data_IF_986090309197
#
_entry.id   IF_986090309197
#
_cell.length_a   1.000
_cell.length_b   1.000
_cell.length_c   1.000
_cell.angle_alpha   90.00
_cell.angle_beta   90.00
_cell.angle_gamma   90.00
#
_symmetry.space_group_name_H-M   'P 1'
#
loop_
_entity.id
_entity.type
_entity.pdbx_description
1 polymer ?
#
# COMPACT_ATOMS: atom_id res chain seq x y z
N UNK A 1 15.21 2.78 12.05
CA UNK A 1 14.41 3.74 12.94
C UNK A 1 14.54 3.67 14.18
N UNK A 2 13.36 4.51 15.48
CA UNK A 2 13.01 4.10 16.56
C UNK A 2 11.50 3.95 16.40
N UNK A 3 11.30 3.00 17.20
CA UNK A 3 9.89 2.82 17.81
C UNK A 3 9.48 3.68 18.68
N UNK A 4 8.05 4.40 17.80
CA UNK A 4 7.46 5.51 18.62
C UNK A 4 5.74 5.32 19.52
N UNK A 5 5.46 4.13 18.88
CA UNK A 5 4.24 3.63 18.97
C UNK A 5 4.19 2.21 19.45
N UNK A 6 3.30 1.67 20.00
CA UNK A 6 3.14 -0.05 20.30
C UNK A 6 1.73 -0.24 20.44
N UNK A 7 0.58 -1.26 20.06
CA UNK A 7 -0.22 -1.85 20.05
C UNK A 7 0.11 -2.76 20.12
N UNK A 8 -0.75 -3.94 20.81
CA UNK A 8 -0.56 -5.31 20.97
C UNK A 8 -1.64 -5.82 21.08
N UNK A 9 -2.12 -6.97 20.95
CA UNK A 9 -3.46 -7.62 20.89
C UNK A 9 -3.28 -8.32 22.76
N UNK A 10 -4.40 -8.52 22.91
CA UNK A 10 -4.21 -9.25 24.42
C UNK A 10 -4.41 -11.19 24.07
N UNK A 11 -2.87 -11.47 24.77
CA UNK A 11 -2.74 -12.61 24.36
C UNK A 11 -4.42 -13.71 24.44
N UNK A 12 -5.12 -13.54 25.77
CA UNK A 12 -6.27 -14.72 26.02
C UNK A 12 -7.16 -14.37 24.41
N UNK A 13 -7.43 -12.90 23.81
CA UNK A 13 -8.05 -12.58 22.69
C UNK A 13 -7.42 -13.84 21.35
N UNK A 14 -6.03 -14.12 21.60
CA UNK A 14 -5.34 -14.24 20.45
C UNK A 14 -5.82 -15.96 20.72
N UNK A 15 -5.55 -16.14 21.99
CA UNK A 15 -5.99 -17.70 22.02
C UNK A 15 -7.02 -18.20 21.30
N UNK A 16 -8.08 -17.36 21.68
CA UNK A 16 -9.62 -17.43 21.24
C UNK A 16 -9.57 -17.06 19.81
N UNK A 17 -9.00 -16.25 19.14
CA UNK A 17 -8.65 -16.15 17.59
C UNK A 17 -8.17 -17.64 16.84
N UNK A 18 -6.70 -17.94 17.46
CA UNK A 18 -6.19 -19.00 16.93
C UNK A 18 -6.89 -20.07 16.86
N UNK A 19 -7.68 -20.30 18.03
CA UNK A 19 -8.33 -21.86 18.20
C UNK A 19 -9.45 -21.60 17.37
N UNK A 20 -10.24 -20.78 17.28
CA UNK A 20 -11.36 -20.36 16.24
C UNK A 20 -11.22 -20.80 14.58
N UNK A 21 -9.61 -20.22 14.56
CA UNK A 21 -9.07 -20.09 12.70
C UNK A 21 -9.29 -21.38 12.46
N UNK A 22 -7.97 -21.97 13.13
CA UNK A 22 -7.40 -23.37 13.33
C UNK A 22 -8.10 -24.45 12.92
N UNK A 23 -8.80 -24.30 14.09
CA UNK A 23 -10.16 -25.49 14.02
C UNK A 23 -11.00 -25.57 13.25
N UNK A 24 -11.20 -24.34 12.26
CA UNK A 24 -11.87 -24.71 10.75
C UNK A 24 -11.02 -24.46 9.33
N UNK A 25 -9.46 -24.69 9.72
CA UNK A 25 -8.70 -24.76 8.43
C UNK A 25 -8.20 -23.50 8.01
N UNK A 26 -8.48 -22.42 8.53
CA UNK A 26 -7.46 -21.43 8.39
C UNK A 26 -6.03 -21.58 9.24
N UNK A 27 -4.94 -20.29 8.62
CA UNK A 27 -3.70 -20.66 8.78
C UNK A 27 -3.55 -19.21 9.66
N UNK A 28 -2.79 -19.00 10.57
CA UNK A 28 -2.72 -17.94 11.15
C UNK A 28 -1.00 -17.68 10.93
N UNK A 29 -0.81 -16.41 10.68
CA UNK A 29 0.88 -15.95 10.77
C UNK A 29 0.58 -15.04 11.63
N UNK A 30 1.45 -14.67 13.14
CA UNK A 30 1.89 -13.61 13.74
C UNK A 30 3.00 -12.97 13.65
N UNK A 31 2.38 -11.67 13.75
CA UNK A 31 3.61 -10.24 13.30
C UNK A 31 3.90 -10.13 14.95
N UNK A 32 5.40 -10.03 15.48
CA UNK A 32 5.67 -9.31 16.50
C UNK A 32 7.02 -8.38 16.52
N UNK A 33 6.99 -7.32 16.24
CA UNK A 33 7.76 -6.33 15.72
C UNK A 33 7.62 -6.28 14.05
N UNK A 34 8.98 -6.77 14.02
CA UNK A 34 9.68 -7.35 12.08
C UNK A 34 9.70 -8.76 12.45
N UNK A 35 9.18 -9.85 13.42
CA UNK A 35 9.19 -11.04 13.06
C UNK A 35 7.68 -11.70 12.30
N UNK A 36 7.44 -12.43 11.41
CA UNK A 36 6.86 -13.05 11.12
C UNK A 36 6.56 -14.51 11.40
N UNK A 37 5.64 -15.20 12.27
CA UNK A 37 5.70 -16.08 12.36
C UNK A 37 4.46 -17.39 12.06
N UNK A 38 4.81 -18.53 12.24
CA UNK A 38 3.93 -19.22 11.92
C UNK A 38 3.98 -21.05 12.36
N UNK A 39 2.92 -21.62 12.17
CA UNK A 39 3.16 -23.05 12.52
C UNK A 39 3.80 -23.98 11.51
N UNK A 40 4.71 -24.59 11.68
CA UNK A 40 5.73 -25.35 10.75
C UNK A 40 4.85 -26.57 9.55
N UNK A 41 3.76 -26.12 9.52
CA UNK A 41 3.07 -27.50 8.64
C UNK A 41 1.23 -26.58 8.06
N UNK A 42 1.91 -26.21 7.34
CA UNK A 42 0.86 -25.14 6.23
C UNK A 42 1.27 -24.69 5.15
N UNK A 43 0.27 -24.89 4.15
CA UNK A 43 0.84 -24.29 2.46
C UNK A 43 -0.05 -23.01 2.23
N UNK A 44 0.42 -21.90 3.30
CA UNK A 44 0.20 -20.43 2.93
C UNK A 44 1.64 -20.15 2.01
N UNK A 45 2.63 -20.62 1.94
CA UNK A 45 3.47 -20.45 1.04
C UNK A 45 3.60 -19.78 -0.31
N UNK A 46 2.48 -20.64 -1.08
CA UNK A 46 2.44 -20.30 -2.31
C UNK A 46 1.18 -19.10 -2.25
N UNK A 47 0.64 -18.57 -1.03
CA UNK A 47 -0.09 -17.48 -1.05
C UNK A 47 0.66 -15.97 -0.94
N UNK A 48 1.61 -16.42 0.35
CA UNK A 48 2.80 -15.87 0.27
C UNK A 48 4.00 -15.30 -0.54
N UNK A 49 4.29 -16.03 -1.54
CA UNK A 49 5.07 -16.24 -2.74
C UNK A 49 4.74 -15.08 -3.73
N UNK A 50 3.15 -15.49 -4.23
CA UNK A 50 2.00 -14.54 -4.99
C UNK A 50 2.26 -13.32 -4.53
N UNK A 51 1.92 -12.83 -3.41
CA UNK A 51 1.67 -11.48 -2.87
C UNK A 51 3.50 -10.97 -2.29
N UNK A 52 4.36 -11.52 -2.63
CA UNK A 52 5.63 -11.60 -2.00
C UNK A 52 6.08 -11.03 -1.00
N UNK A 53 4.84 -11.64 0.11
CA UNK A 53 5.02 -11.70 1.41
C UNK A 53 5.77 -12.09 2.14
N UNK A 54 7.07 -11.33 2.87
CA UNK A 54 8.24 -12.19 3.32
C UNK A 54 7.90 -13.33 4.33
N UNK A 55 8.98 -14.68 4.04
CA UNK A 55 8.57 -15.70 5.00
C UNK A 55 8.29 -15.99 5.77
N UNK A 56 7.44 -16.35 7.05
CA UNK A 56 7.42 -16.49 8.24
C UNK A 56 8.17 -17.78 8.73
N UNK A 57 8.84 -17.00 9.65
CA UNK A 57 9.79 -18.23 10.60
C UNK A 57 8.79 -19.35 11.08
N UNK A 58 9.22 -21.05 11.29
CA UNK A 58 8.49 -22.13 11.04
C UNK A 58 8.51 -22.38 12.87
N UNK A 59 7.63 -22.13 13.58
CA UNK A 59 7.56 -22.33 15.20
C UNK A 59 6.89 -23.71 15.41
N UNK A 60 6.22 -23.75 16.36
CA UNK A 60 5.28 -24.66 17.07
C UNK A 60 4.63 -23.83 17.01
N UNK A 61 2.53 -24.35 17.87
CA UNK A 61 1.70 -24.01 17.93
C UNK A 61 2.12 -21.89 18.15
N UNK A 62 1.25 -21.24 17.50
CA UNK A 62 1.66 -19.74 18.00
C UNK A 62 1.47 -19.61 19.36
N UNK A 63 0.57 -20.56 19.87
CA UNK A 63 -0.05 -20.04 21.33
C UNK A 63 0.59 -20.33 22.45
N UNK A 64 2.20 -20.86 22.17
CA UNK A 64 3.41 -20.93 22.84
C UNK A 64 3.81 -19.87 22.98
N UNK A 65 4.04 -18.90 22.34
CA UNK A 65 4.85 -17.89 22.56
C UNK A 65 4.50 -16.40 22.91
N UNK A 66 2.93 -16.62 23.06
CA UNK A 66 2.10 -15.37 23.30
C UNK A 66 2.35 -14.73 24.84
N UNK A 67 3.26 -15.44 25.53
CA UNK A 67 3.34 -15.00 27.05
C UNK A 67 4.98 -14.49 27.18
N UNK A 68 5.78 -14.80 25.69
CA UNK A 68 6.92 -14.12 26.07
C UNK A 68 7.59 -13.47 24.69
N UNK A 69 5.88 -12.53 24.00
CA UNK A 69 6.24 -12.16 22.83
C UNK A 69 5.37 -11.07 22.73
N UNK A 70 5.63 -9.65 22.48
CA UNK A 70 3.79 -9.05 21.93
C UNK A 70 3.81 -9.48 20.57
N UNK A 71 2.42 -9.53 20.24
CA UNK A 71 1.83 -9.91 18.96
C UNK A 71 1.93 -8.53 18.77
N UNK A 72 1.38 -7.96 17.73
CA UNK A 72 0.84 -6.90 17.02
C UNK A 72 -0.34 -6.85 16.08
N UNK A 73 -0.29 -8.19 15.27
CA UNK A 73 -1.21 -8.38 14.02
C UNK A 73 -1.32 -9.74 14.12
N UNK A 74 -2.38 -10.44 13.90
CA UNK A 74 -2.56 -11.54 12.96
C UNK A 74 -3.15 -11.17 11.58
N UNK A 75 -2.47 -12.06 10.57
CA UNK A 75 -3.37 -12.35 9.61
C UNK A 75 -3.62 -13.79 9.73
N UNK A 76 -4.82 -13.91 9.19
CA UNK A 76 -5.87 -15.10 9.10
C UNK A 76 -5.77 -15.59 6.93
N UNK A 77 -5.23 -16.58 6.88
CA UNK A 77 -5.53 -16.88 5.82
C UNK A 77 -6.57 -18.17 5.29
N UNK A 78 -6.99 -17.96 4.22
CA UNK A 78 -8.21 -19.45 4.27
C UNK A 78 -8.40 -18.89 2.58
N UNK A 79 -9.67 -19.97 2.06
CA UNK A 79 -10.39 -19.83 1.02
C UNK A 79 -11.16 -18.59 1.56
N UNK A 80 -11.16 -17.55 0.28
CA UNK A 80 -11.86 -16.28 -0.11
C UNK A 80 -12.92 -16.55 0.51
N UNK A 81 -13.98 -17.44 -0.13
CA UNK A 81 -15.35 -17.78 -0.18
C UNK A 81 -15.85 -18.21 1.58
N UNK A 82 -14.62 -17.87 2.11
CA UNK A 82 -15.02 -18.59 3.94
C UNK A 82 -14.00 -17.28 4.40
N UNK A 83 -13.58 -16.31 3.86
CA UNK A 83 -13.13 -15.33 4.56
C UNK A 83 -14.53 -14.25 4.99
N UNK A 84 -15.18 -14.27 4.27
CA UNK A 84 -16.76 -13.57 4.78
C UNK A 84 -17.38 -13.71 5.72
N UNK A 85 -17.51 -15.34 6.05
CA UNK A 85 -18.10 -16.04 7.51
C UNK A 85 -17.14 -15.71 8.50
N UNK A 86 -15.69 -16.51 8.26
CA UNK A 86 -14.60 -15.69 9.44
C UNK A 86 -15.14 -14.80 9.91
N UNK A 87 -15.11 -13.67 9.40
CA UNK A 87 -15.33 -12.38 9.75
C UNK A 87 -16.22 -11.93 10.42
N UNK A 88 -17.27 -12.33 9.93
CA UNK A 88 -19.25 -12.17 10.96
C UNK A 88 -19.23 -12.87 11.77
N UNK A 89 -18.19 -14.27 11.97
CA UNK A 89 -18.55 -14.86 13.37
C UNK A 89 -17.12 -14.71 13.79
N UNK A 90 -15.86 -13.93 13.79
CA UNK A 90 -15.39 -13.15 14.61
C UNK A 90 -15.48 -12.20 15.31
N UNK A 91 -16.18 -11.35 14.44
CA UNK A 91 -17.10 -9.89 15.19
C UNK A 91 -17.94 -10.09 16.10
N UNK A 92 -18.96 -11.16 16.29
CA UNK A 92 -19.56 -11.41 16.91
C UNK A 92 -19.28 -12.14 18.20
N UNK A 93 -18.23 -12.97 18.20
CA UNK A 93 -17.66 -13.58 19.12
C UNK A 93 -16.70 -12.43 20.09
N UNK A 94 -15.72 -11.66 19.68
CA UNK A 94 -14.75 -10.93 20.12
C UNK A 94 -15.61 -9.40 20.62
N UNK A 95 -16.61 -9.01 19.79
CA UNK A 95 -17.37 -7.80 20.28
C UNK A 95 -16.81 -6.81 20.41
N UNK A 96 -15.59 -6.08 19.72
CA UNK A 96 -15.08 -4.87 19.19
C UNK A 96 -13.89 -5.22 20.29
N UNK A 97 -13.19 -6.14 21.20
CA UNK A 97 -12.16 -6.63 21.44
C UNK A 97 -10.74 -6.68 20.37
N UNK A 98 -11.42 -6.63 19.47
CA UNK A 98 -10.46 -6.50 18.09
C UNK A 98 -10.84 -5.62 16.75
N UNK A 99 -9.92 -5.13 15.70
CA UNK A 99 -10.36 -4.70 14.75
C UNK A 99 -10.08 -5.77 13.74
N UNK A 100 -10.96 -5.41 12.90
CA UNK A 100 -10.61 -6.82 11.88
C UNK A 100 -10.89 -6.00 10.45
N UNK A 101 -9.96 -6.27 9.49
CA UNK A 101 -9.97 -5.22 8.36
C UNK A 101 -9.39 -6.42 7.50
N UNK A 102 -9.49 -6.06 5.92
CA UNK A 102 -8.55 -6.48 5.30
C UNK A 102 -8.27 -5.69 3.99
N UNK A 103 -6.94 -6.28 2.99
CA UNK A 103 -5.96 -5.60 2.12
C UNK A 103 -6.65 -6.08 0.97
N UNK A 104 -5.84 -5.80 0.42
CA UNK A 104 -6.66 -6.34 -1.59
C UNK A 104 -5.97 -7.41 -1.88
N UNK A 105 -6.32 -8.48 -0.63
CA UNK A 105 -6.14 -9.85 -1.10
C UNK A 105 -6.93 -10.66 -0.19
N UNK A 106 -8.21 -11.66 -1.25
CA UNK A 106 -9.27 -12.05 -0.63
C UNK A 106 -9.55 -12.95 0.16
N UNK A 107 -8.24 -13.84 0.23
CA UNK A 107 -7.90 -15.18 0.66
C UNK A 107 -7.19 -14.50 2.73
N UNK A 108 -7.32 -13.23 2.74
CA UNK A 108 -6.63 -12.69 4.18
C UNK A 108 -7.78 -11.99 5.18
N UNK A 109 -7.76 -12.76 5.78
CA UNK A 109 -8.34 -11.48 7.04
C UNK A 109 -7.27 -10.85 8.23
N UNK A 110 -6.88 -9.34 8.11
CA UNK A 110 -6.47 -9.36 9.15
C UNK A 110 -7.12 -8.61 10.69
N UNK A 111 -6.40 -9.66 11.38
CA UNK A 111 -6.82 -9.06 13.05
C UNK A 111 -5.74 -7.98 13.68
N UNK A 112 -6.19 -6.89 14.34
CA UNK A 112 -5.39 -5.97 14.79
C UNK A 112 -6.31 -5.75 16.63
N UNK A 113 -5.40 -5.43 17.17
CA UNK A 113 -5.57 -4.46 18.43
C UNK A 113 -6.93 -3.82 18.09
N UNK A 114 -7.82 -3.70 19.47
CA UNK A 114 -9.19 -2.36 19.15
C UNK A 114 -8.73 -0.80 19.10
N UNK A 115 -9.27 -0.31 17.85
CA UNK A 115 -9.04 0.81 17.36
C UNK A 115 -8.18 1.02 16.57
N UNK A 116 -6.91 -0.10 16.30
CA UNK A 116 -5.78 -0.05 15.94
C UNK A 116 -6.35 0.01 14.21
N UNK A 117 -5.63 1.69 13.61
CA UNK A 117 -5.81 1.25 12.05
C UNK A 117 -4.76 2.39 11.54
N UNK A 118 -4.57 2.20 10.33
CA UNK A 118 -3.75 2.79 9.76
C UNK A 118 -3.94 4.56 9.73
N UNK A 119 -5.51 4.73 9.70
CA UNK A 119 -5.32 6.25 9.88
C UNK A 119 -5.18 6.46 11.51
N UNK A 120 -5.48 5.89 12.29
CA UNK A 120 -5.33 6.24 13.77
C UNK A 120 -3.22 5.87 14.19
N UNK A 121 -2.87 5.24 13.39
CA UNK A 121 -1.14 5.44 13.08
C UNK A 121 -0.90 6.87 12.59
N UNK A 122 -1.80 7.21 11.82
CA UNK A 122 -0.94 8.23 10.97
C UNK A 122 -1.58 9.10 11.61
N UNK A 123 -2.79 9.90 12.24
CA UNK A 123 -3.09 10.69 13.13
C UNK A 123 -1.97 10.47 14.40
N UNK A 124 -1.36 9.82 15.15
CA UNK A 124 -0.66 9.99 16.24
C UNK A 124 1.17 10.06 15.40
N UNK A 125 1.12 9.75 13.99
CA UNK A 125 2.25 10.50 13.87
C UNK A 125 2.58 11.70 13.27
N UNK A 126 1.40 12.47 13.19
CA UNK A 126 0.91 13.95 12.66
C UNK A 126 1.23 15.00 13.72
N UNK A 127 0.57 13.96 14.73
CA UNK A 127 0.55 14.96 16.48
C UNK A 127 2.17 14.92 16.56
N UNK A 128 3.11 14.25 16.68
CA UNK A 128 4.47 13.40 16.95
C UNK A 128 5.00 14.52 15.78
N UNK A 129 4.70 14.96 14.83
CA UNK A 129 5.69 16.02 13.99
C UNK A 129 5.07 17.47 13.66
N UNK A 130 3.65 17.74 14.79
CA UNK A 130 3.44 18.77 14.47
C UNK A 130 2.43 19.49 13.16
N UNK A 131 2.17 18.23 11.88
CA UNK A 131 1.93 18.49 10.92
C UNK A 131 0.36 18.41 11.58
N UNK A 132 -1.13 19.15 10.35
CA UNK A 132 -1.59 19.20 10.44
C UNK A 132 -2.05 18.17 9.22
N UNK A 133 -3.28 17.24 9.55
CA UNK A 133 -3.89 16.53 8.31
C UNK A 133 -4.35 17.26 6.89
N UNK A 134 -4.17 18.70 6.69
CA UNK A 134 -4.89 19.39 5.62
C UNK A 134 -3.67 19.65 4.60
N UNK A 135 -1.97 19.03 5.08
CA UNK A 135 -1.22 18.91 4.66
C UNK A 135 -0.43 17.88 4.75
N UNK A 136 -1.34 16.51 4.13
CA UNK A 136 -1.34 15.10 4.12
C UNK A 136 -1.82 14.69 2.81
N UNK A 137 -0.86 13.94 2.07
CA UNK A 137 -1.04 13.06 0.91
C UNK A 137 -1.51 11.52 1.22
N UNK A 138 -2.84 10.94 1.23
CA UNK A 138 -2.41 9.55 1.50
C UNK A 138 -3.09 8.93 0.12
N UNK A 139 -2.33 7.67 -0.44
CA UNK A 139 -3.14 7.18 -1.51
C UNK A 139 -3.49 5.51 -0.72
N UNK A 140 -4.26 5.09 -1.22
CA UNK A 140 -4.71 3.71 -0.79
C UNK A 140 -5.40 2.66 -1.90
N UNK A 141 -5.81 1.22 -1.89
CA UNK A 141 -6.51 0.81 -2.25
C UNK A 141 -7.37 -0.32 -1.54
N UNK A 142 -7.04 -0.57 -0.30
CA UNK A 142 -7.61 -1.16 0.56
C UNK A 142 -8.77 -1.22 1.45
N UNK A 143 -9.45 -1.75 1.67
CA UNK A 143 -10.42 -1.15 2.95
C UNK A 143 -9.49 -0.97 4.19
N UNK A 144 -8.31 -1.66 4.71
CA UNK A 144 -7.04 -1.19 5.52
C UNK A 144 -6.49 1.03 5.50
N UNK A 145 -6.92 0.97 4.63
CA UNK A 145 -6.78 2.50 3.97
C UNK A 145 -7.69 3.26 4.16
N UNK A 146 -8.83 2.81 4.30
CA UNK A 146 -10.26 4.08 4.62
C UNK A 146 -9.68 5.01 5.32
N UNK A 147 -9.64 4.82 6.75
CA UNK A 147 -9.38 6.04 7.82
C UNK A 147 -8.27 6.69 7.61
N UNK A 148 -7.00 6.35 6.54
CA UNK A 148 -5.69 7.29 6.33
C UNK A 148 -6.26 7.81 5.49
N UNK A 149 -6.80 7.69 4.05
CA UNK A 149 -7.14 8.33 3.23
C UNK A 149 -8.49 9.24 3.48
N UNK A 150 -9.80 9.13 4.30
CA UNK A 150 -10.47 9.90 5.17
C UNK A 150 -10.03 11.14 5.88
N UNK A 151 -8.50 10.86 6.63
CA UNK A 151 -7.80 11.62 7.45
C UNK A 151 -7.17 12.50 7.09
N UNK A 152 -6.50 12.31 5.58
CA UNK A 152 -5.47 13.16 4.66
C UNK A 152 -5.89 14.13 4.68
N UNK A 153 -5.34 15.53 4.27
CA UNK A 153 -6.40 16.57 3.24
C UNK A 153 -6.35 16.58 1.91
N UNK A 154 -5.78 15.30 1.05
CA UNK A 154 -6.07 14.83 -0.10
C UNK A 154 -6.11 13.23 0.48
N UNK A 155 -7.46 12.71 -0.10
CA UNK A 155 -7.02 11.33 -0.57
C UNK A 155 -7.44 10.77 -1.56
N UNK A 156 -6.44 9.74 -2.22
CA UNK A 156 -6.73 9.06 -3.06
C UNK A 156 -6.71 7.69 -3.34
N UNK A 157 -7.64 7.25 -4.26
CA UNK A 157 -7.52 6.25 -4.47
C UNK A 157 -7.14 5.45 -5.60
N UNK A 158 -6.51 4.44 -6.28
CA UNK A 158 -6.14 3.83 -7.24
C UNK A 158 -7.49 3.37 -8.20
N UNK A 159 -7.30 3.59 -9.22
CA UNK A 159 -7.73 2.52 -10.25
C UNK A 159 -8.54 1.36 -10.06
N UNK A 160 -7.86 0.17 -9.21
CA UNK A 160 -8.06 -0.81 -8.93
C UNK A 160 -8.96 -0.90 -7.23
N UNK A 161 -8.74 0.09 -6.73
CA UNK A 161 -8.88 0.55 -5.50
C UNK A 161 -10.20 -0.63 -5.17
N UNK A 162 -10.75 -0.72 -4.04
CA UNK A 162 -11.91 -1.10 -3.28
C UNK A 162 -12.96 -0.36 -3.66
N UNK A 163 -13.95 -0.18 -3.80
CA UNK A 163 -15.05 0.40 -4.28
C UNK A 163 -15.22 1.34 -3.00
N UNK A 164 -15.44 1.21 -1.82
CA UNK A 164 -15.53 2.43 -0.77
C UNK A 164 -14.83 3.00 -0.60
N UNK A 165 -13.80 2.64 -0.77
CA UNK A 165 -12.32 3.58 -0.69
C UNK A 165 -12.38 4.61 -2.10
N UNK A 166 -12.97 3.68 -3.14
CA UNK A 166 -12.84 5.19 -4.30
C UNK A 166 -14.57 5.97 -3.59
N UNK A 167 -15.27 5.56 -3.54
CA UNK A 167 -16.14 6.50 -2.85
C UNK A 167 -16.04 7.43 -1.65
N UNK A 168 -14.63 7.09 -0.49
CA UNK A 168 -14.08 7.94 0.05
C UNK A 168 -13.22 8.85 -0.30
N UNK A 169 -12.50 8.42 -1.41
CA UNK A 169 -11.65 9.23 -1.80
C UNK A 169 -11.85 10.68 -2.26
N UNK A 170 -10.97 11.84 -1.80
CA UNK A 170 -11.45 12.76 -3.14
C UNK A 170 -11.11 12.67 -4.39
N UNK A 171 -9.95 11.77 -4.63
CA UNK A 171 -9.75 11.90 -6.09
C UNK A 171 -9.32 10.33 -6.45
N UNK A 172 -10.03 9.37 -7.65
CA UNK A 172 -9.09 8.36 -8.16
C UNK A 172 -8.68 8.54 -9.35
N UNK A 173 -7.00 7.77 -8.89
CA UNK A 173 -5.84 7.97 -10.07
C UNK A 173 -6.03 6.74 -11.16
N UNK A 174 -5.11 6.60 -12.14
CA UNK A 174 -5.53 4.91 -12.82
C UNK A 174 -4.25 4.03 -11.82
N UNK A 175 -4.96 3.06 -12.55
CA UNK A 175 -4.59 1.29 -11.50
C UNK A 175 -2.84 1.43 -11.06
N UNK A 176 -2.32 0.85 -9.90
CA UNK A 176 -1.12 0.50 -9.88
C UNK A 176 -0.33 -0.26 -10.94
N UNK A 177 -1.02 -0.99 -11.91
CA UNK A 177 -0.47 -0.77 -13.47
C UNK A 177 -0.28 0.28 -13.93
N UNK A 178 -0.74 1.41 -13.75
CA UNK A 178 -1.11 2.32 -14.43
C UNK A 178 0.10 3.32 -14.17
N UNK A 179 0.36 3.65 -12.95
CA UNK A 179 1.45 4.21 -12.71
C UNK A 179 0.08 5.31 -11.73
N UNK A 180 -0.53 5.04 -11.18
CA UNK A 180 -1.54 5.67 -10.87
C UNK A 180 -1.12 6.55 -9.40
N UNK A 181 0.09 5.66 -8.44
CA UNK A 181 0.75 6.67 -7.59
C UNK A 181 1.34 7.88 -8.15
N UNK A 182 2.46 7.48 -8.94
CA UNK A 182 3.08 8.39 -9.72
C UNK A 182 2.10 9.78 -10.23
N UNK A 183 1.08 9.65 -10.98
CA UNK A 183 -0.08 10.30 -10.99
C UNK A 183 0.19 11.12 -10.23
N UNK A 184 -0.42 10.66 -8.73
CA UNK A 184 -1.23 11.76 -7.98
C UNK A 184 -0.09 12.23 -7.18
N UNK A 185 1.14 12.36 -6.95
CA UNK A 185 2.34 12.40 -6.68
C UNK A 185 2.75 13.84 -7.84
N UNK A 186 2.67 13.56 -9.05
CA UNK A 186 2.32 15.01 -9.88
C UNK A 186 1.55 15.31 -9.54
N UNK A 187 0.56 15.47 -9.80
CA UNK A 187 -0.56 16.07 -9.80
C UNK A 187 -0.87 16.96 -8.44
N UNK A 188 -0.42 16.83 -7.39
CA UNK A 188 -0.87 17.01 -5.76
C UNK A 188 0.25 17.44 -4.94
N UNK A 189 1.87 16.97 -5.95
CA UNK A 189 2.81 17.43 -4.73
C UNK A 189 3.80 18.51 -5.41
N UNK A 190 3.73 17.79 -6.80
CA UNK A 190 5.15 18.22 -7.77
C UNK A 190 4.66 19.46 -8.80
N UNK A 191 2.94 19.56 -8.97
CA UNK A 191 2.56 20.19 -10.10
C UNK A 191 3.07 20.07 -10.90
N UNK A 192 2.29 20.81 -12.04
CA UNK A 192 2.47 20.67 -13.49
C UNK A 192 3.87 21.29 -13.96
N UNK A 193 4.75 21.47 -13.40
CA UNK A 193 6.44 22.37 -13.92
C UNK A 193 7.23 21.07 -14.51
N UNK A 194 6.73 19.76 -14.52
CA UNK A 194 7.23 18.64 -15.39
C UNK A 194 6.65 18.85 -17.06
N UNK A 195 5.19 19.04 -16.91
CA UNK A 195 4.69 18.90 -18.11
C UNK A 195 5.45 20.46 -18.90
N UNK A 196 5.62 21.75 -18.11
CA UNK A 196 6.05 22.96 -18.97
C UNK A 196 7.88 22.50 -18.98
N UNK A 197 8.60 21.41 -18.66
CA UNK A 197 10.29 21.07 -19.00
C UNK A 197 10.18 20.48 -19.91
N UNK A 198 9.30 19.38 -20.26
CA UNK A 198 8.92 18.65 -21.55
C UNK A 198 8.44 19.54 -22.92
N UNK A 199 8.04 20.57 -22.59
CA UNK A 199 7.04 21.13 -23.58
C UNK A 199 8.49 21.88 -23.98
N UNK A 200 9.32 22.81 -23.22
CA UNK A 200 11.04 22.96 -23.43
C UNK A 200 11.23 22.61 -23.97
N UNK A 201 12.10 21.44 -23.62
CA UNK A 201 12.75 20.52 -24.30
C UNK A 201 12.35 20.00 -25.79
N UNK A 202 10.92 19.97 -26.22
CA UNK A 202 10.72 19.33 -27.47
C UNK A 202 11.11 20.64 -28.17
N UNK A 203 10.32 21.83 -28.29
CA UNK A 203 10.51 22.74 -28.64
C UNK A 203 11.58 23.48 -29.18
N UNK A 204 12.76 23.21 -28.11
CA UNK A 204 14.08 23.56 -28.23
C UNK A 204 15.06 22.74 -29.48
N UNK A 205 14.14 21.40 -29.72
CA UNK A 205 14.86 20.23 -30.30
C UNK A 205 14.27 20.77 -31.83
N UNK A 206 13.45 21.28 -32.44
CA UNK A 206 12.71 21.53 -33.63
C UNK A 206 12.98 22.58 -34.05
N UNK A 207 13.92 23.87 -33.60
CA UNK A 207 14.26 25.08 -34.17
C UNK A 207 15.49 25.44 -34.55
N UNK A 208 16.50 23.66 -34.75
CA UNK A 208 17.66 24.08 -34.78
C UNK A 208 18.00 23.74 -36.08
N UNK A 209 17.00 22.65 -37.05
CA UNK A 209 17.10 22.21 -38.45
C UNK A 209 16.26 22.69 -39.23
N UNK A 210 15.94 23.83 -39.62
CA UNK A 210 15.23 24.50 -40.55
C UNK A 210 16.51 25.98 -40.64
N UNK A 211 17.36 26.26 -40.76
CA UNK A 211 18.58 26.93 -41.15
C UNK A 211 19.69 26.57 -41.65
N UNK A 212 19.41 25.52 -42.75
CA UNK A 212 20.65 25.23 -43.65
C UNK A 212 20.24 24.86 -45.16
N UNK A 213 19.81 25.85 -45.87
CA UNK A 213 20.16 25.86 -47.79
C UNK A 213 19.63 27.01 -47.99
N UNK A 214 20.42 26.88 -49.30
CA UNK A 214 20.66 27.86 -50.27
C UNK A 214 21.50 28.92 -50.44
N UNK A 215 22.62 29.31 -51.05
CA UNK A 215 23.57 30.09 -51.62
C UNK A 215 24.09 29.74 -52.66
N UNK A 216 23.57 29.71 -53.95
CA UNK A 216 24.14 29.92 -54.84
C UNK A 216 25.39 30.16 -54.83
N UNK A 217 26.52 29.32 -56.01
CA UNK A 217 28.01 29.96 -56.63
C UNK A 217 27.97 30.12 -57.85
N UNK A 218 28.42 31.42 -57.60
CA UNK A 218 29.01 31.97 -59.20
C UNK A 218 30.49 32.01 -59.30
N UNK A 219 31.10 31.60 -59.99
CA UNK A 219 32.41 31.67 -60.60
C UNK A 219 32.74 32.32 -61.88
N UNK A 220 33.32 32.94 -61.61
CA UNK A 220 33.94 33.91 -63.09
C UNK A 220 35.52 33.48 -62.88
N UNK A 221 36.25 33.03 -64.18
CA UNK A 221 37.44 32.71 -64.32
C UNK A 221 37.61 32.99 -65.48
N UNK A 222 38.84 33.82 -65.81
CA UNK A 222 38.83 34.09 -67.56
C UNK A 222 39.87 33.30 -67.87
N UNK A 223 40.20 32.87 -69.57
CA UNK A 223 40.98 32.81 -70.05
C UNK A 223 42.21 32.19 -69.92
N UNK A 224 42.51 31.38 -71.13
CA UNK A 224 43.98 31.51 -71.84
C UNK A 224 44.32 30.77 -72.83
N UNK A 225 44.75 30.99 -73.49
CA UNK A 225 45.18 29.76 -75.41
C UNK A 225 45.33 28.56 -75.29
N UNK A 226 45.61 27.73 -76.40
CA UNK A 226 45.84 27.47 -77.33
C UNK A 226 45.27 25.67 -77.47
#
# INVERSE_FOLDING_TARGET
GSLRYQQVLDPDIIRRVLTFAEDRGFTAVAYSGNQLLMRAEHPVGTLLAQYHEPMPDAIGPLQNILDEMPINKLILYGPEKRIKALRWQLSMQLNGSVTLTQAQIPEMLEVLPPGASKGAALKRLLKDMGIEPKHVLAIGDGENDLEMVALAGIGVAVGNAYDKLKETADHVVASNDEDGVAEAIERFVLGSSLAKQEATSATTSTETEQKSDSTPTSTEGQSENA
#
